data_IF_657551888282
#
_entry.id   IF_657551888282
#
_cell.length_a   1.000
_cell.length_b   1.000
_cell.length_c   1.000
_cell.angle_alpha   90.00
_cell.angle_beta   90.00
_cell.angle_gamma   90.00
#
_symmetry.space_group_name_H-M   'P 1'
#
loop_
_entity.id
_entity.type
_entity.pdbx_description
1 polymer ?
#
# COMPACT_ATOMS: atom_id res chain seq x y z
N UNK A 1 -33.59 29.52 -18.55
CA UNK A 1 -32.58 29.58 -17.47
C UNK A 1 -32.12 28.57 -16.86
N UNK A 2 -30.83 28.40 -16.81
CA UNK A 2 -29.87 27.27 -16.18
C UNK A 2 -30.00 27.14 -15.21
N UNK A 3 -30.61 26.71 -14.26
CA UNK A 3 -30.20 26.41 -12.61
C UNK A 3 -28.55 26.12 -12.76
N UNK A 4 -28.08 27.27 -11.39
CA UNK A 4 -26.68 26.84 -11.58
C UNK A 4 -26.69 25.59 -10.60
N UNK A 5 -25.33 24.50 -11.61
CA UNK A 5 -25.28 23.73 -11.01
C UNK A 5 -24.63 23.49 -9.56
N UNK A 6 -25.03 22.93 -9.05
CA UNK A 6 -24.48 22.97 -7.31
C UNK A 6 -22.98 22.93 -7.11
N UNK A 7 -22.09 24.04 -6.59
CA UNK A 7 -20.33 23.49 -6.58
C UNK A 7 -20.75 22.06 -6.33
N UNK A 8 -19.35 21.11 -7.12
CA UNK A 8 -19.37 19.79 -6.76
C UNK A 8 -18.90 19.60 -5.02
N UNK A 9 -19.57 18.75 -4.18
CA UNK A 9 -18.94 18.44 -2.85
C UNK A 9 -17.83 17.99 -3.10
N UNK A 10 -16.37 18.37 -2.63
CA UNK A 10 -14.97 18.09 -2.12
C UNK A 10 -15.14 17.25 -0.97
N UNK A 11 -14.16 16.03 -0.94
CA UNK A 11 -13.72 15.82 0.37
C UNK A 11 -12.59 15.58 0.29
N UNK A 12 -12.66 16.97 1.27
CA UNK A 12 -11.33 17.52 1.71
C UNK A 12 -10.95 16.97 2.74
N UNK A 13 -11.57 16.68 4.03
CA UNK A 13 -10.97 16.19 5.31
C UNK A 13 -11.05 14.66 5.08
N UNK A 14 -10.07 14.26 5.69
CA UNK A 14 -9.93 12.27 6.15
C UNK A 14 -11.33 11.89 7.32
N UNK A 15 -11.92 12.91 8.13
CA UNK A 15 -12.97 12.70 8.76
C UNK A 15 -14.25 12.47 8.06
N UNK A 16 -14.29 13.60 7.31
CA UNK A 16 -15.44 13.73 6.41
C UNK A 16 -15.72 11.94 5.65
N UNK A 17 -14.17 11.64 5.00
CA UNK A 17 -14.35 10.32 4.43
C UNK A 17 -14.44 8.93 5.62
N UNK A 18 -13.98 9.08 6.57
CA UNK A 18 -14.23 8.18 7.26
C UNK A 18 -15.64 8.21 7.67
N UNK A 19 -16.38 9.24 8.30
CA UNK A 19 -18.15 9.29 8.32
C UNK A 19 -18.77 8.61 7.28
N UNK A 20 -17.89 8.78 5.98
CA UNK A 20 -18.72 8.28 4.72
C UNK A 20 -18.73 6.93 4.46
N UNK A 21 -17.38 6.43 4.90
CA UNK A 21 -17.12 5.15 4.60
C UNK A 21 -18.12 4.19 5.77
N UNK A 22 -18.23 4.39 7.23
CA UNK A 22 -18.62 4.11 8.04
C UNK A 22 -20.47 4.24 8.33
N UNK A 23 -20.87 5.28 7.97
CA UNK A 23 -21.95 5.76 7.79
C UNK A 23 -22.74 5.92 6.91
N UNK A 24 -22.13 6.05 6.09
CA UNK A 24 -22.63 6.51 3.89
C UNK A 24 -21.91 5.84 2.93
N UNK A 25 -21.98 4.71 2.99
CA UNK A 25 -20.89 3.92 1.81
C UNK A 25 -21.94 3.84 0.58
N UNK A 26 -23.33 3.85 0.27
CA UNK A 26 -23.62 4.35 -0.99
C UNK A 26 -23.44 5.86 -1.22
N UNK A 27 -23.29 6.69 -0.27
CA UNK A 27 -23.01 8.09 -0.79
C UNK A 27 -21.57 8.14 -1.12
N UNK A 28 -20.55 7.50 -0.49
CA UNK A 28 -19.16 7.61 -0.99
C UNK A 28 -18.94 6.43 -2.34
N UNK A 29 -19.92 5.84 -2.51
CA UNK A 29 -20.47 5.06 -3.80
C UNK A 29 -20.69 5.68 -4.63
N UNK A 30 -21.57 6.52 -4.88
CA UNK A 30 -22.27 7.90 -5.97
C UNK A 30 -21.28 8.86 -6.11
N UNK A 31 -20.57 9.02 -4.96
CA UNK A 31 -19.50 10.26 -5.42
C UNK A 31 -18.37 9.52 -5.78
N UNK A 32 -17.75 8.60 -5.53
CA UNK A 32 -16.70 7.82 -6.58
C UNK A 32 -17.23 7.82 -7.76
N UNK A 33 -18.46 7.24 -8.30
CA UNK A 33 -18.43 7.19 -9.71
C UNK A 33 -18.86 8.41 -10.70
N UNK A 34 -19.20 9.24 -9.70
CA UNK A 34 -19.25 10.56 -10.39
C UNK A 34 -18.01 10.98 -10.65
N UNK A 35 -16.83 10.80 -10.55
CA UNK A 35 -15.33 11.00 -10.83
C UNK A 35 -15.31 9.96 -11.68
N UNK A 36 -15.13 8.77 -11.32
CA UNK A 36 -15.06 7.71 -13.01
C UNK A 36 -15.93 6.81 -12.54
N UNK A 37 -16.68 5.86 -13.46
CA UNK A 37 -17.76 5.01 -13.50
C UNK A 37 -16.90 3.65 -12.42
N UNK A 38 -15.52 3.25 -12.75
CA UNK A 38 -15.16 1.71 -12.61
C UNK A 38 -14.54 2.22 -11.11
N UNK A 39 -14.91 3.29 -10.37
CA UNK A 39 -14.54 3.91 -8.78
C UNK A 39 -15.56 3.28 -8.17
N UNK A 40 -15.35 2.23 -7.43
CA UNK A 40 -16.34 1.91 -6.36
C UNK A 40 -15.87 2.32 -4.94
N UNK A 41 -16.66 1.69 -3.54
CA UNK A 41 -16.59 1.84 -2.42
C UNK A 41 -15.15 1.69 -1.76
N UNK A 42 -14.75 0.42 -2.61
CA UNK A 42 -12.88 -0.41 -2.26
C UNK A 42 -12.04 1.01 -2.68
N UNK A 43 -12.03 1.74 -3.43
CA UNK A 43 -11.34 2.77 -3.66
C UNK A 43 -10.34 2.66 -4.16
N UNK A 44 -10.37 1.88 -5.52
CA UNK A 44 -8.50 1.46 -6.51
C UNK A 44 -8.54 2.54 -6.72
N UNK A 45 -8.45 3.51 -6.78
CA UNK A 45 -7.92 4.73 -7.09
C UNK A 45 -6.81 4.68 -7.91
N UNK A 46 -5.86 3.68 -7.75
CA UNK A 46 -4.90 3.16 -8.67
C UNK A 46 -5.09 2.59 -10.22
N UNK A 47 -6.47 2.10 -10.02
CA UNK A 47 -6.41 1.46 -11.77
C UNK A 47 -7.39 2.54 -12.61
N UNK A 48 -7.86 3.32 -12.13
CA UNK A 48 -8.45 4.66 -12.74
C UNK A 48 -7.68 6.02 -12.72
N UNK A 49 -6.41 6.01 -12.15
CA UNK A 49 -5.53 7.50 -11.82
C UNK A 49 -5.13 7.77 -13.23
N UNK A 50 -4.76 6.56 -14.38
CA UNK A 50 -4.10 7.25 -15.56
C UNK A 50 -5.20 7.99 -16.54
N UNK A 51 -6.20 8.33 -15.73
CA UNK A 51 -7.89 8.52 -16.52
C UNK A 51 -8.38 9.95 -15.78
N UNK A 52 -8.08 9.92 -14.52
CA UNK A 52 -8.34 10.63 -13.92
C UNK A 52 -7.21 11.84 -12.62
N UNK A 53 -6.24 11.17 -13.24
CA UNK A 53 -5.28 12.00 -12.23
C UNK A 53 -5.17 13.53 -12.15
N UNK A 54 -5.62 13.87 -12.96
CA UNK A 54 -5.52 15.42 -12.91
C UNK A 54 -6.66 16.02 -12.36
N UNK A 55 -8.28 14.95 -12.11
CA UNK A 55 -8.99 15.56 -11.60
C UNK A 55 -8.96 16.18 -9.77
N UNK A 56 -9.33 17.65 -9.74
CA UNK A 56 -9.15 18.06 -8.23
C UNK A 56 -9.68 17.15 -7.22
N UNK A 57 -11.09 16.54 -7.34
CA UNK A 57 -11.38 16.05 -6.55
C UNK A 57 -11.13 14.53 -6.56
N UNK A 58 -10.39 13.86 -7.26
CA UNK A 58 -9.86 12.76 -7.72
C UNK A 58 -8.42 12.58 -6.48
N UNK A 59 -7.74 13.90 -6.59
CA UNK A 59 -6.51 14.52 -5.70
C UNK A 59 -6.99 14.52 -3.87
N UNK A 60 -8.26 15.66 -3.85
CA UNK A 60 -8.51 15.24 -2.60
C UNK A 60 -9.00 14.22 -2.29
N UNK A 61 -9.86 12.99 -2.90
CA UNK A 61 -9.96 12.14 -2.36
C UNK A 61 -8.91 11.29 -1.85
N UNK A 62 -7.80 11.09 -2.96
CA UNK A 62 -6.42 10.81 -2.46
C UNK A 62 -5.79 10.94 -1.71
N UNK A 63 -5.63 12.28 -1.33
CA UNK A 63 -4.96 13.03 0.00
C UNK A 63 -5.95 12.79 1.64
N UNK A 64 -6.88 12.83 1.03
CA UNK A 64 -8.18 12.23 2.64
C UNK A 64 -8.04 10.66 2.80
N UNK A 65 -7.74 10.16 1.43
CA UNK A 65 -7.53 8.53 2.02
C UNK A 65 -6.48 8.19 2.88
N UNK A 66 -5.24 8.98 2.32
CA UNK A 66 -3.46 9.04 2.56
C UNK A 66 -3.83 9.44 4.41
N UNK A 67 -4.30 10.23 4.07
CA UNK A 67 -4.34 10.85 6.04
C UNK A 67 -5.18 9.84 6.93
N UNK A 68 -6.49 9.39 6.41
CA UNK A 68 -6.79 8.64 6.63
C UNK A 68 -5.97 7.19 7.23
N UNK A 69 -5.70 6.24 6.55
CA UNK A 69 -4.68 5.47 6.43
C UNK A 69 -3.13 5.70 7.51
N UNK A 70 -2.93 7.08 7.50
CA UNK A 70 -1.68 7.51 8.33
C UNK A 70 -1.99 7.58 9.44
N UNK A 71 -3.34 8.29 9.90
CA UNK A 71 -3.53 9.06 11.22
C UNK A 71 -4.21 7.97 12.01
N UNK A 72 -5.64 6.92 11.34
CA UNK A 72 -6.08 5.82 12.44
C UNK A 72 -5.66 4.85 12.85
N UNK A 73 -4.44 4.26 12.73
CA UNK A 73 -3.56 3.63 13.36
C UNK A 73 -3.27 4.26 14.49
N UNK A 74 -2.73 5.28 14.77
CA UNK A 74 -1.89 6.16 15.57
C UNK A 74 -2.51 6.91 16.58
N UNK A 75 -3.76 7.39 16.18
CA UNK A 75 -4.87 7.53 16.91
C UNK A 75 -5.91 6.48 17.60
N UNK A 76 -5.92 5.32 17.04
CA UNK A 76 -6.59 4.25 17.51
C UNK A 76 -5.86 3.33 18.85
N UNK A 77 -4.38 3.60 18.38
CA UNK A 77 -3.26 3.24 19.56
C UNK A 77 -3.35 3.85 20.60
N UNK A 78 -3.11 5.38 20.51
CA UNK A 78 -3.44 6.09 21.52
C UNK A 78 -4.41 6.46 22.45
N UNK A 79 -5.47 6.14 21.53
CA UNK A 79 -6.92 6.36 22.42
C UNK A 79 -6.92 4.75 23.24
N UNK A 80 -6.75 4.20 22.82
CA UNK A 80 -6.93 2.73 23.09
C UNK A 80 -5.98 2.50 24.19
N UNK A 81 -4.54 2.95 24.10
CA UNK A 81 -3.79 3.27 25.24
C UNK A 81 -3.85 3.95 26.68
N UNK A 82 -4.62 4.98 25.91
CA UNK A 82 -5.33 5.71 27.19
C UNK A 82 -6.21 5.51 28.18
N UNK A 83 -6.74 4.44 27.76
CA UNK A 83 -8.22 3.66 28.26
C UNK A 83 -7.37 2.60 29.29
N UNK A 84 -6.45 2.05 28.31
CA UNK A 84 -6.05 0.78 29.59
C UNK A 84 -4.92 1.36 30.66
N UNK A 85 -4.16 2.60 30.29
CA UNK A 85 -3.59 3.57 31.51
C UNK A 85 -4.44 3.74 32.51
N UNK A 86 -5.90 3.72 32.62
CA UNK A 86 -6.71 4.25 33.72
C UNK A 86 -6.45 2.45 34.46
N UNK A 87 -6.49 1.45 33.99
CA UNK A 87 -6.15 0.01 34.52
C UNK A 87 -5.59 -0.44 34.94
N UNK A 88 -4.35 -0.01 34.16
CA UNK A 88 -3.28 -0.96 34.04
C UNK A 88 -1.60 -0.54 33.65
N UNK A 89 -0.49 -1.07 33.53
CA UNK A 89 0.68 -0.27 33.19
C UNK A 89 0.42 -0.62 32.02
N UNK A 90 0.22 0.01 31.24
CA UNK A 90 0.03 0.18 29.53
C UNK A 90 1.62 0.28 29.28
N UNK A 91 1.95 -0.86 28.39
CA UNK A 91 3.67 -0.41 28.03
C UNK A 91 3.31 0.32 26.31
N UNK A 92 3.52 1.51 26.44
CA UNK A 92 3.18 2.32 25.71
C UNK A 92 4.12 2.22 24.51
N UNK A 93 5.76 2.16 24.68
CA UNK A 93 7.21 2.08 23.58
C UNK A 93 6.20 1.17 22.77
N UNK A 94 6.33 -0.23 23.21
CA UNK A 94 5.61 -1.48 22.34
C UNK A 94 4.56 -1.18 21.50
N UNK A 95 3.53 -0.38 21.87
CA UNK A 95 1.99 -0.36 21.12
C UNK A 95 2.48 0.46 20.44
N UNK A 96 3.00 1.88 20.50
CA UNK A 96 3.64 2.80 19.36
C UNK A 96 4.48 2.67 18.51
N UNK A 97 5.23 1.32 18.84
CA UNK A 97 6.44 1.13 18.00
C UNK A 97 5.50 -0.03 16.87
N UNK A 98 4.50 -0.54 17.22
CA UNK A 98 3.63 -1.48 16.87
C UNK A 98 2.83 -0.68 15.69
N UNK A 99 2.43 0.39 16.16
CA UNK A 99 1.49 0.80 15.61
C UNK A 99 1.79 1.59 14.25
N UNK A 100 3.42 2.37 14.81
CA UNK A 100 4.42 3.02 13.67
C UNK A 100 4.64 2.34 12.05
N UNK A 101 4.81 0.92 13.24
CA UNK A 101 5.68 -0.05 11.87
C UNK A 101 4.65 -0.28 10.67
N UNK A 102 3.12 -0.25 11.33
CA UNK A 102 1.69 -0.99 10.55
C UNK A 102 1.67 0.38 9.46
N UNK A 103 1.78 1.31 10.14
CA UNK A 103 1.32 2.51 9.51
C UNK A 103 2.65 2.73 8.58
N UNK A 104 3.54 2.60 8.42
CA UNK A 104 4.68 2.81 7.21
C UNK A 104 4.26 1.79 6.73
N UNK A 105 3.88 0.32 7.02
CA UNK A 105 3.83 -0.59 5.62
C UNK A 105 2.60 -0.38 5.16
N UNK A 106 1.82 0.07 5.58
CA UNK A 106 0.65 0.35 5.05
C UNK A 106 0.56 1.61 3.97
N UNK A 107 1.15 2.68 4.01
CA UNK A 107 1.78 3.82 3.46
C UNK A 107 2.99 3.61 2.32
N UNK A 108 3.68 2.27 2.76
CA UNK A 108 4.74 1.73 1.52
C UNK A 108 4.19 1.44 0.37
N UNK A 109 2.79 0.33 1.34
CA UNK A 109 1.75 0.03 -0.15
C UNK A 109 1.20 0.76 -1.16
N UNK A 110 0.90 1.63 0.24
CA UNK A 110 -0.05 2.68 -1.32
C UNK A 110 1.14 3.32 -2.15
N UNK A 111 2.37 3.67 -1.40
CA UNK A 111 2.99 4.48 -2.52
C UNK A 111 3.39 3.99 -3.45
N UNK A 112 3.71 2.53 -3.40
CA UNK A 112 4.49 1.34 -4.18
C UNK A 112 2.95 1.38 -5.18
N UNK A 113 2.12 1.14 -4.97
CA UNK A 113 1.11 0.52 -6.01
C UNK A 113 0.87 2.04 -6.72
N UNK A 114 0.86 3.00 -5.84
CA UNK A 114 1.08 4.40 -6.81
C UNK A 114 1.98 4.40 -8.03
N UNK A 115 3.23 3.93 -7.51
CA UNK A 115 4.17 3.92 -8.73
C UNK A 115 4.81 3.14 -9.31
N UNK A 116 3.75 1.67 -9.42
CA UNK A 116 4.22 0.58 -10.26
C UNK A 116 2.82 -0.10 -10.13
N UNK A 117 2.00 0.66 -10.77
CA UNK A 117 0.22 -0.25 -10.48
C UNK A 117 0.34 -1.67 -11.12
N UNK A 118 1.10 -2.03 -12.25
CA UNK A 118 0.72 -3.34 -12.92
C UNK A 118 1.57 -4.56 -12.15
N UNK A 119 2.15 -4.43 -11.18
CA UNK A 119 3.09 -5.19 -10.57
C UNK A 119 2.48 -5.43 -9.25
N UNK A 120 1.14 -4.40 -8.76
CA UNK A 120 0.45 -4.86 -7.36
C UNK A 120 0.29 -6.50 -7.42
N UNK A 121 0.16 -7.70 -8.06
CA UNK A 121 -0.48 -8.87 -8.10
C UNK A 121 0.91 -9.55 -7.26
N UNK A 122 2.25 -8.74 -8.04
CA UNK A 122 3.33 -9.58 -7.42
C UNK A 122 4.31 -8.91 -5.86
N UNK A 123 3.53 -8.02 -5.95
CA UNK A 123 3.88 -7.19 -4.72
C UNK A 123 3.23 -7.84 -3.52
N UNK A 124 1.97 -8.28 -3.56
CA UNK A 124 1.30 -8.87 -2.28
C UNK A 124 2.21 -10.46 -2.24
N UNK A 125 2.78 -11.02 -2.98
CA UNK A 125 3.63 -11.52 -2.07
C UNK A 125 4.82 -11.22 -1.36
N UNK A 126 5.55 -10.38 -1.84
CA UNK A 126 6.69 -9.40 -1.13
C UNK A 126 6.10 -8.46 0.51
N UNK A 127 4.95 -7.98 0.28
CA UNK A 127 4.47 -7.43 1.40
C UNK A 127 4.04 -8.77 2.21
N UNK A 128 3.40 -10.41 1.87
CA UNK A 128 3.10 -11.32 3.18
C UNK A 128 4.79 -11.82 3.42
N UNK A 129 5.79 -11.73 2.44
CA UNK A 129 7.29 -11.79 2.83
C UNK A 129 7.21 -10.65 4.28
N UNK A 130 7.32 -9.38 3.86
CA UNK A 130 7.53 -8.02 4.82
C UNK A 130 6.73 -8.37 5.89
N UNK A 131 5.63 -8.40 5.59
CA UNK A 131 5.23 -8.80 7.03
C UNK A 131 4.87 -10.35 8.07
N UNK A 132 5.53 -11.09 7.29
CA UNK A 132 6.12 -12.21 8.01
C UNK A 132 7.21 -11.93 9.05
N UNK A 133 8.24 -11.28 8.08
CA UNK A 133 9.36 -10.91 8.70
C UNK A 133 9.33 -10.14 10.01
N UNK A 134 8.35 -9.33 9.73
CA UNK A 134 7.73 -8.09 10.69
C UNK A 134 7.38 -9.18 11.93
N UNK A 135 6.25 -9.73 12.15
CA UNK A 135 5.92 -10.63 12.82
C UNK A 135 7.24 -11.22 13.53
N UNK A 136 7.92 -11.90 12.57
CA UNK A 136 9.28 -12.61 13.37
C UNK A 136 10.05 -11.49 14.07
N UNK A 137 10.21 -10.46 13.78
CA UNK A 137 11.00 -9.24 14.58
C UNK A 137 9.87 -8.95 16.40
N UNK A 138 8.51 -9.27 15.78
CA UNK A 138 7.97 -8.77 16.73
C UNK A 138 7.75 -9.73 17.62
N UNK A 139 7.73 -11.23 17.82
CA UNK A 139 7.91 -12.52 18.80
C UNK A 139 8.98 -12.48 18.97
N UNK A 140 10.43 -12.11 18.32
CA UNK A 140 11.58 -12.25 18.96
C UNK A 140 12.05 -11.10 19.54
N UNK A 141 11.35 -9.81 19.72
CA UNK A 141 11.29 -8.81 20.81
C UNK A 141 10.24 -8.88 22.21
N UNK A 142 8.90 -9.45 22.12
CA UNK A 142 8.06 -9.83 22.70
C UNK A 142 8.51 -11.16 23.95
N UNK A 143 8.51 -12.35 23.10
CA UNK A 143 9.21 -13.91 24.06
C UNK A 143 10.03 -13.61 24.89
N UNK A 144 11.38 -13.42 24.58
CA UNK A 144 12.18 -12.70 25.67
C UNK A 144 11.76 -12.22 26.87
N UNK A 145 10.75 -11.33 27.11
CA UNK A 145 10.44 -11.10 28.01
C UNK A 145 9.26 -11.99 29.05
N UNK A 146 8.94 -12.75 28.44
CA UNK A 146 7.64 -13.84 28.93
C UNK A 146 9.09 -15.30 29.66
N UNK A 147 9.78 -15.20 28.54
CA UNK A 147 11.00 -16.57 28.96
C UNK A 147 11.86 -15.99 29.72
N UNK A 148 12.16 -14.57 29.95
CA UNK A 148 13.26 -14.45 31.12
C UNK A 148 14.50 -14.43 30.04
N UNK A 149 14.91 -14.48 29.22
CA UNK A 149 16.25 -14.48 28.14
C UNK A 149 16.56 -13.48 28.52
N UNK A 150 17.88 -13.22 28.55
CA UNK A 150 18.92 -12.09 28.70
C UNK A 150 18.96 -11.16 27.30
N UNK A 151 19.18 -9.90 27.53
CA UNK A 151 18.73 -8.74 26.36
C UNK A 151 20.01 -9.35 25.59
N UNK A 152 21.15 -9.66 25.47
CA UNK A 152 22.41 -10.18 24.81
C UNK A 152 22.15 -11.20 23.68
N UNK A 153 21.44 -12.17 23.74
CA UNK A 153 20.90 -13.39 23.13
C UNK A 153 19.54 -12.92 21.72
N UNK A 154 19.01 -11.49 22.46
CA UNK A 154 17.91 -10.59 21.51
C UNK A 154 18.92 -9.75 20.54
N UNK A 155 19.74 -9.01 20.89
CA UNK A 155 20.46 -8.64 19.86
C UNK A 155 21.14 -9.68 18.74
N UNK A 156 22.02 -10.51 19.09
CA UNK A 156 22.22 -11.46 18.01
C UNK A 156 21.45 -12.45 16.94
N UNK A 157 19.60 -12.32 17.71
CA UNK A 157 18.68 -13.07 16.67
C UNK A 157 18.33 -11.49 15.61
N UNK A 158 18.21 -10.42 16.35
CA UNK A 158 17.48 -9.24 15.42
C UNK A 158 18.88 -8.87 14.12
N UNK A 159 19.92 -9.58 14.56
CA UNK A 159 21.06 -9.31 13.70
C UNK A 159 20.89 -10.72 12.27
N UNK A 160 20.71 -11.73 13.03
CA UNK A 160 20.63 -12.89 12.14
C UNK A 160 19.31 -12.59 11.09
N UNK A 161 18.07 -11.93 11.82
CA UNK A 161 16.72 -11.69 11.07
C UNK A 161 17.41 -10.64 10.13
N UNK A 162 18.10 -9.95 10.48
CA UNK A 162 18.05 -8.46 9.33
C UNK A 162 19.04 -9.10 8.33
N UNK A 163 20.30 -9.93 8.70
CA UNK A 163 20.51 -10.42 7.66
C UNK A 163 20.24 -11.16 6.36
N UNK A 164 19.20 -12.56 7.09
CA UNK A 164 17.78 -12.85 6.14
C UNK A 164 17.42 -12.39 5.56
N UNK A 165 17.13 -11.08 6.10
CA UNK A 165 16.24 -9.69 5.09
C UNK A 165 17.08 -9.47 4.00
N UNK A 166 18.56 -8.96 4.03
CA UNK A 166 19.40 -8.53 3.28
C UNK A 166 19.65 -9.01 1.87
N UNK A 167 19.67 -10.60 2.50
CA UNK A 167 19.70 -11.86 1.11
C UNK A 167 18.97 -12.10 0.76
N UNK A 168 17.22 -12.12 1.39
CA UNK A 168 15.89 -12.55 0.46
C UNK A 168 16.27 -11.11 -0.69
N UNK A 169 16.08 -10.18 -0.04
CA UNK A 169 15.79 -8.90 -0.91
C UNK A 169 16.95 -8.38 -2.11
N UNK A 170 18.21 -8.78 -1.56
CA UNK A 170 19.10 -9.24 -2.92
C UNK A 170 19.06 -10.16 -3.90
N UNK A 171 18.54 -11.54 -3.49
CA UNK A 171 18.10 -12.38 -4.38
C UNK A 171 17.09 -12.04 -4.97
N UNK A 172 15.87 -11.51 -4.95
CA UNK A 172 14.94 -11.09 -5.20
C UNK A 172 15.25 -9.94 -6.53
N UNK A 173 16.24 -9.12 -6.04
CA UNK A 173 16.46 -8.20 -6.85
C UNK A 173 17.56 -8.72 -8.39
N UNK A 174 18.22 -9.83 -7.80
CA UNK A 174 18.84 -10.31 -8.76
C UNK A 174 18.30 -11.40 -9.52
N UNK A 175 17.10 -11.78 -9.45
CA UNK A 175 16.43 -12.22 -10.00
C UNK A 175 15.86 -11.62 -10.90
N UNK A 176 15.35 -10.77 -10.58
CA UNK A 176 14.62 -9.12 -11.41
C UNK A 176 15.10 -8.64 -12.73
N UNK A 177 16.64 -8.64 -12.23
CA UNK A 177 17.51 -8.00 -13.11
C UNK A 177 17.61 -8.96 -14.58
N UNK A 178 17.54 -10.37 -14.17
CA UNK A 178 17.37 -11.41 -15.39
C UNK A 178 16.31 -11.80 -16.19
N UNK A 179 15.38 -11.26 -15.35
CA UNK A 179 14.37 -11.06 -16.58
C UNK A 179 13.76 -10.02 -16.99
N UNK A 180 14.29 -8.84 -16.64
CA UNK A 180 14.20 -7.73 -17.89
C UNK A 180 14.90 -7.91 -19.07
N UNK A 181 16.40 -8.62 -18.81
CA UNK A 181 17.11 -8.50 -19.97
C UNK A 181 16.95 -9.26 -21.06
N UNK A 182 16.06 -10.64 -20.32
CA UNK A 182 15.36 -11.44 -21.29
C UNK A 182 14.07 -10.75 -22.35
N UNK A 183 13.20 -10.22 -21.87
CA UNK A 183 12.09 -9.21 -22.51
C UNK A 183 12.72 -7.96 -23.54
N UNK A 184 13.69 -7.85 -23.32
CA UNK A 184 14.64 -6.70 -24.29
C UNK A 184 15.11 -7.73 -25.22
N UNK A 185 15.40 -8.85 -25.36
CA UNK A 185 15.84 -9.78 -26.17
C UNK A 185 14.59 -10.29 -27.22
N UNK A 186 13.83 -10.52 -26.43
CA UNK A 186 12.70 -11.55 -27.19
C UNK A 186 11.16 -10.42 -28.04
N UNK A 187 11.73 -8.90 -27.79
CA UNK A 187 10.96 -7.91 -28.40
C UNK A 187 12.24 -7.85 -29.88
N UNK A 188 13.47 -7.56 -29.76
CA UNK A 188 14.05 -7.53 -30.98
C UNK A 188 13.58 -8.32 -31.97
N UNK A 189 13.43 -9.97 -31.66
CA UNK A 189 13.41 -10.65 -32.55
C UNK A 189 11.89 -10.71 -33.21
N UNK A 190 10.84 -9.65 -32.32
CA UNK A 190 9.78 -9.98 -33.12
C UNK A 190 9.55 -9.16 -33.64
N UNK A 191 10.09 -7.56 -33.96
CA UNK A 191 10.29 -6.70 -34.92
C UNK A 191 10.98 -7.34 -36.81
N UNK A 192 11.88 -8.22 -36.10
CA UNK A 192 12.27 -8.69 -37.74
C UNK A 192 11.73 -9.87 -38.68
N UNK A 193 10.51 -9.94 -37.84
CA UNK A 193 9.95 -11.09 -38.53
C UNK A 193 8.71 -10.38 -39.30
N UNK A 194 8.35 -9.28 -39.40
CA UNK A 194 7.11 -8.53 -40.04
C UNK A 194 7.30 -7.90 -40.94
N UNK A 195 8.76 -7.84 -41.65
CA UNK A 195 9.25 -6.78 -42.19
C UNK A 195 9.03 -7.57 -43.65
N UNK A 196 8.81 -8.57 -44.02
CA UNK A 196 8.93 -9.22 -45.62
C UNK A 196 7.24 -9.17 -45.95
N UNK A 197 7.11 -7.76 -46.72
CA UNK A 197 5.68 -7.55 -48.00
C UNK A 197 5.75 -8.86 -48.91
N UNK A 198 4.85 -9.27 -48.60
CA UNK A 198 4.20 -10.54 -49.72
C UNK A 198 4.22 -9.77 -50.55
N UNK A 199 4.66 -9.69 -52.09
CA UNK A 199 3.90 -9.18 -53.15
C UNK A 199 2.75 -9.57 -53.82
N UNK A 200 1.89 -8.83 -53.71
CA UNK A 200 0.72 -9.16 -54.71
C UNK A 200 0.92 -9.54 -55.62
N UNK A 201 0.48 -10.38 -56.56
CA UNK A 201 0.62 -10.67 -58.05
C UNK A 201 -0.34 -10.27 -58.44
N UNK A 202 -0.77 -9.15 -59.32
CA UNK A 202 -1.89 -8.89 -59.98
C UNK A 202 -1.87 -9.45 -61.11
N UNK A 203 -2.89 -10.37 -61.54
CA UNK A 203 -3.33 -10.89 -62.88
C UNK A 203 -4.66 -10.24 -63.42
#
# INVERSE_FOLDING_TARGET
MSTPVPAPIQIRHPLTLLYWLFLRPLSLRRYARSIHPDLDEDLKVWEVRREVGDDPRFRALCRARWWLLATVPLLGTTFVGLIFSLWDDFRWLPALLHSSGWTVGILTRGLLAWRFPQQTRRWWWNGAIILLLWSVLIILSVLPLFMGIPAEALIEAVFIVALGVALGVAWAWRGYRRNRSLRHKRGDTADTCVSHPTPLRVG
#
